data_IF_014964754156
#
_entry.id   IF_014964754156
#
_cell.length_a   1.000
_cell.length_b   1.000
_cell.length_c   1.000
_cell.angle_alpha   90.00
_cell.angle_beta   90.00
_cell.angle_gamma   90.00
#
_symmetry.space_group_name_H-M   'P 1'
#
loop_
_entity.id
_entity.type
_entity.pdbx_description
1 polymer ?
#
# COMPACT_ATOMS: atom_id res chain seq x y z
N UNK A 1 -0.73 8.93 6.45
CA UNK A 1 0.45 9.66 5.74
C UNK A 1 0.92 11.38 6.46
N UNK A 2 0.29 11.91 7.25
CA UNK A 2 0.54 13.39 7.96
C UNK A 2 1.65 12.98 8.80
N UNK A 3 1.66 11.88 9.86
CA UNK A 3 2.17 11.75 10.86
C UNK A 3 3.40 11.26 10.16
N UNK A 4 3.37 10.50 8.74
CA UNK A 4 4.59 10.25 8.40
C UNK A 4 5.96 10.87 7.40
N UNK A 5 5.14 11.88 7.18
CA UNK A 5 5.29 12.76 6.37
C UNK A 5 6.07 13.90 7.53
N UNK A 6 5.70 13.98 9.05
CA UNK A 6 6.52 14.95 9.72
C UNK A 6 7.28 13.55 10.57
N UNK A 7 7.23 12.70 10.77
CA UNK A 7 8.64 10.94 11.13
C UNK A 7 9.79 11.01 10.56
N UNK A 8 9.08 11.00 9.15
CA UNK A 8 10.31 10.81 8.12
C UNK A 8 11.03 12.27 7.34
N UNK A 9 11.26 13.09 8.26
CA UNK A 9 11.06 14.89 7.41
C UNK A 9 11.01 14.86 5.97
N UNK A 10 9.69 14.75 5.33
CA UNK A 10 9.25 14.32 3.99
C UNK A 10 8.72 16.05 3.49
N UNK A 11 8.94 17.04 4.42
CA UNK A 11 8.42 18.46 3.83
C UNK A 11 9.11 18.96 2.96
N UNK A 12 9.86 18.64 2.41
CA UNK A 12 10.73 18.95 0.99
C UNK A 12 9.77 18.21 -0.45
N UNK A 13 9.03 17.34 0.15
CA UNK A 13 8.50 16.43 -0.93
C UNK A 13 7.07 16.82 -1.65
N UNK A 14 7.23 17.75 -2.77
CA UNK A 14 6.08 18.17 -3.22
C UNK A 14 5.37 16.77 -3.96
N UNK A 15 5.44 15.97 -4.24
CA UNK A 15 4.13 14.52 -4.48
C UNK A 15 4.79 13.79 -3.63
N UNK A 16 3.68 13.68 -2.88
CA UNK A 16 4.30 11.80 -1.43
C UNK A 16 2.67 11.12 -1.76
N UNK A 17 3.12 9.87 -2.17
CA UNK A 17 2.01 8.75 -1.94
C UNK A 17 1.98 8.22 -1.09
N UNK A 18 1.20 8.16 0.02
CA UNK A 18 0.97 7.04 1.08
C UNK A 18 0.25 5.83 1.08
N UNK A 19 1.05 4.71 0.73
CA UNK A 19 -0.09 3.33 0.51
C UNK A 19 0.02 2.13 1.79
N UNK A 20 -0.81 2.07 2.03
CA UNK A 20 -1.12 1.50 3.79
C UNK A 20 -2.00 0.07 3.38
N UNK A 21 -1.46 -1.35 3.44
CA UNK A 21 -1.71 -2.55 3.15
C UNK A 21 -1.97 -3.02 4.61
N UNK A 22 -3.29 -2.93 4.84
CA UNK A 22 -3.51 -3.26 6.48
C UNK A 22 -5.07 -4.36 5.52
N UNK A 23 -5.87 -4.40 6.22
CA UNK A 23 -7.54 -5.39 5.60
C UNK A 23 -7.86 -4.74 4.28
N UNK A 24 -8.06 -3.81 3.62
CA UNK A 24 -7.61 -3.39 2.31
C UNK A 24 -6.63 -2.72 2.20
N UNK A 25 -6.81 -1.63 1.27
CA UNK A 25 -5.09 -0.52 1.19
C UNK A 25 -6.25 0.17 0.79
N UNK A 26 -5.43 1.28 2.48
CA UNK A 26 -5.80 2.88 1.84
C UNK A 26 -4.53 3.25 1.42
N UNK A 27 -4.83 4.72 1.02
CA UNK A 27 -4.21 5.97 0.03
C UNK A 27 -4.25 7.13 0.00
N UNK A 28 -3.46 7.51 0.60
CA UNK A 28 -3.51 9.25 0.55
C UNK A 28 -2.22 10.36 -0.44
N UNK A 29 -2.62 11.29 -0.92
CA UNK A 29 -1.83 11.68 -1.94
C UNK A 29 -1.53 13.18 -1.42
N UNK A 30 -0.41 13.12 -1.32
CA UNK A 30 0.10 15.30 -1.37
C UNK A 30 0.34 15.75 -3.15
N UNK A 31 -0.44 16.42 -3.18
CA UNK A 31 -0.27 17.14 -4.85
C UNK A 31 0.60 18.39 -4.54
N UNK A 32 1.38 18.93 -4.91
CA UNK A 32 2.16 20.39 -4.59
C UNK A 32 1.77 20.86 -2.91
N UNK A 33 2.33 19.77 -2.60
CA UNK A 33 2.38 20.03 -0.54
C UNK A 33 1.18 19.92 0.10
N UNK A 34 0.47 19.21 -1.05
CA UNK A 34 -1.38 20.07 -0.26
C UNK A 34 -2.09 18.45 -0.62
N UNK A 35 -2.85 17.73 0.46
CA UNK A 35 -3.63 16.63 0.18
C UNK A 35 -4.95 16.93 -0.79
N UNK A 36 -4.24 15.63 -1.71
CA UNK A 36 -5.43 15.48 -2.70
C UNK A 36 -6.71 15.31 -2.39
N UNK A 37 -8.01 15.76 -2.42
CA UNK A 37 -9.10 15.45 -1.92
C UNK A 37 -9.54 15.03 -2.77
N UNK A 38 -9.70 15.78 -4.12
CA UNK A 38 -10.80 15.51 -5.34
C UNK A 38 -12.02 15.67 -4.56
N UNK A 39 -13.21 16.09 -5.67
CA UNK A 39 -14.50 16.70 -5.74
C UNK A 39 -15.45 16.16 -4.12
N UNK A 40 -15.25 15.16 -4.33
CA UNK A 40 -16.27 14.46 -2.99
C UNK A 40 -15.19 13.60 -1.93
N UNK A 41 -13.93 14.11 -1.79
CA UNK A 41 -13.14 13.32 -0.85
C UNK A 41 -12.91 12.44 -0.86
N UNK A 42 -12.76 11.46 -2.44
CA UNK A 42 -12.55 10.48 -2.36
C UNK A 42 -11.67 10.19 -3.36
N UNK A 43 -10.23 11.28 -3.26
CA UNK A 43 -9.54 10.87 -4.04
C UNK A 43 -8.40 10.09 -3.38
N UNK A 44 -7.80 9.13 -4.30
CA UNK A 44 -6.86 7.96 -3.43
C UNK A 44 -7.15 6.95 -3.16
N UNK A 45 -8.47 6.11 -4.00
CA UNK A 45 -9.25 5.08 -3.73
C UNK A 45 -8.38 3.67 -4.37
N UNK A 46 -6.74 3.89 -4.32
CA UNK A 46 -6.55 2.63 -5.21
C UNK A 46 -6.80 1.70 -4.32
N UNK A 47 -6.74 0.89 -3.26
CA UNK A 47 -8.10 -0.18 -3.86
C UNK A 47 -8.95 -0.62 -4.13
N UNK A 48 -9.68 0.08 -4.82
CA UNK A 48 -10.79 -0.08 -5.99
C UNK A 48 -10.75 0.00 -7.20
N UNK A 49 -9.37 0.25 -7.07
CA UNK A 49 -8.83 -0.22 -9.25
C UNK A 49 -9.01 -1.46 -9.55
N UNK A 50 -10.11 -1.46 -10.98
CA UNK A 50 -10.17 -2.91 -11.29
C UNK A 50 -9.39 -3.83 -11.83
N UNK A 51 -9.44 -4.73 -11.03
CA UNK A 51 -8.03 -6.26 -11.59
C UNK A 51 -8.99 -7.11 -12.50
N UNK A 52 -8.08 -6.88 -14.17
CA UNK A 52 -8.53 -7.46 -15.38
C UNK A 52 -8.20 -9.33 -14.79
N UNK A 53 -9.86 -10.27 -15.23
CA UNK A 53 -10.15 -11.69 -14.46
C UNK A 53 -10.02 -11.85 -13.15
N UNK A 54 -10.41 -10.14 -12.46
CA UNK A 54 -11.10 -10.96 -11.22
C UNK A 54 -12.57 -10.50 -11.00
N UNK A 55 -13.30 -11.21 -10.46
CA UNK A 55 -14.52 -11.32 -10.73
C UNK A 55 -15.31 -11.18 -8.93
N UNK A 56 -14.70 -11.25 -7.86
CA UNK A 56 -15.04 -11.28 -6.61
C UNK A 56 -15.37 -10.03 -6.04
N UNK A 57 -16.38 -10.08 -5.46
CA UNK A 57 -17.19 -9.11 -4.74
C UNK A 57 -16.99 -7.93 -3.60
N UNK A 58 -16.49 -6.56 -4.38
CA UNK A 58 -15.93 -5.90 -3.17
C UNK A 58 -17.09 -5.18 -2.34
N UNK A 59 -16.36 -4.54 -0.81
CA UNK A 59 -17.63 -3.96 -0.07
C UNK A 59 -18.04 -2.84 -0.58
N UNK A 60 -17.18 -1.94 -1.59
CA UNK A 60 -17.40 -0.63 -2.09
C UNK A 60 -18.62 -0.82 -3.34
N UNK A 61 -19.29 -2.56 -3.27
CA UNK A 61 -20.54 -2.43 -4.41
C UNK A 61 -19.58 -2.71 -5.55
N UNK A 62 -18.52 -2.88 -6.13
CA UNK A 62 -18.12 -3.31 -7.43
C UNK A 62 -17.75 -4.63 -6.90
N UNK A 63 -16.86 -5.69 -8.68
CA UNK A 63 -16.39 -6.41 -8.41
C UNK A 63 -14.76 -6.42 -9.06
N UNK A 64 -14.01 -7.09 -8.20
CA UNK A 64 -12.41 -7.25 -8.94
C UNK A 64 -11.26 -6.47 -8.03
N UNK A 65 -11.71 -5.38 -7.44
CA UNK A 65 -11.38 -4.38 -6.65
C UNK A 65 -9.94 -5.11 -6.15
N UNK A 66 -8.61 -4.14 -6.49
CA UNK A 66 -7.26 -4.24 -5.99
C UNK A 66 -7.19 -4.64 -4.40
N UNK A 67 -7.27 -4.10 -3.83
CA UNK A 67 -7.64 -5.16 -2.34
C UNK A 67 -8.34 -6.06 -1.69
N UNK A 68 -8.95 -6.64 -2.88
CA UNK A 68 -9.60 -8.18 -2.71
C UNK A 68 -8.18 -8.98 -2.85
N UNK A 69 -7.53 -8.55 -3.38
CA UNK A 69 -6.15 -9.25 -4.22
C UNK A 69 -4.70 -9.17 -3.59
N UNK A 70 -5.00 -8.30 -2.68
CA UNK A 70 -3.63 -7.65 -1.99
C UNK A 70 -3.56 -6.90 -0.46
N UNK A 71 -4.80 -7.23 -0.15
CA UNK A 71 -5.30 -6.78 1.21
C UNK A 71 -4.67 -7.67 2.35
N UNK A 72 -4.68 -7.34 3.36
CA UNK A 72 -4.52 -8.71 4.31
C UNK A 72 -6.06 -9.65 4.52
N UNK A 73 -7.12 -9.23 3.90
CA UNK A 73 -8.59 -10.09 3.71
C UNK A 73 -8.05 -11.61 2.98
N UNK A 74 -7.53 -11.06 1.86
CA UNK A 74 -7.19 -11.86 1.01
C UNK A 74 -5.68 -13.07 1.92
N UNK A 75 -4.68 -12.70 2.74
CA UNK A 75 -3.75 -13.73 3.32
C UNK A 75 -4.80 -14.21 4.52
N UNK A 76 -6.00 -13.37 5.33
CA UNK A 76 -6.73 -13.94 6.07
C UNK A 76 -7.59 -15.30 5.60
N UNK A 77 -8.40 -15.22 4.11
CA UNK A 77 -8.75 -16.06 3.42
C UNK A 77 -7.53 -17.35 2.87
N UNK A 78 -6.34 -17.21 2.89
CA UNK A 78 -5.47 -17.87 2.47
C UNK A 78 -5.06 -18.84 3.69
N UNK A 79 -5.09 -18.68 5.06
CA UNK A 79 -5.08 -19.09 6.27
C UNK A 79 -5.93 -19.91 6.13
N UNK A 80 -7.04 -19.50 6.06
CA UNK A 80 -8.64 -20.49 6.07
C UNK A 80 -8.05 -21.95 5.37
N UNK A 81 -8.04 -21.10 4.39
CA UNK A 81 -8.62 -22.36 3.13
C UNK A 81 -6.93 -22.95 2.61
N UNK A 82 -6.32 -22.53 2.58
CA UNK A 82 -4.91 -23.50 2.08
C UNK A 82 -3.80 -23.90 3.37
N UNK A 83 -3.93 -22.81 3.98
CA UNK A 83 -3.03 -22.37 5.09
C UNK A 83 -3.16 -22.67 6.18
N UNK A 84 -3.80 -23.71 6.57
CA UNK A 84 -5.03 -23.89 8.05
C UNK A 84 -4.42 -24.35 9.19
N UNK A 85 -3.41 -24.90 9.34
CA UNK A 85 -2.49 -24.16 10.34
C UNK A 85 -1.51 -23.32 10.86
N UNK A 86 -1.54 -22.33 9.90
CA UNK A 86 -0.52 -20.96 10.54
C UNK A 86 -1.62 -20.16 10.96
N UNK A 87 -0.95 -19.62 11.64
CA UNK A 87 -1.64 -17.81 12.13
C UNK A 87 -1.19 -17.23 11.31
N UNK A 88 -1.95 -15.89 11.00
CA UNK A 88 -1.47 -15.31 10.10
C UNK A 88 -0.57 -14.37 10.41
N UNK A 89 -0.24 -13.94 11.71
CA UNK A 89 1.11 -13.04 11.56
C UNK A 89 2.51 -14.44 11.58
N UNK A 90 2.34 -15.45 11.18
CA UNK A 90 3.87 -16.09 10.37
C UNK A 90 3.51 -16.74 9.44
N UNK A 91 2.54 -16.52 8.60
CA UNK A 91 2.74 -16.53 6.73
C UNK A 91 3.74 -16.17 6.54
N UNK A 92 4.18 -15.22 6.46
CA UNK A 92 5.75 -14.79 5.66
C UNK A 92 7.00 -15.48 6.24
N UNK A 93 6.74 -15.85 7.20
CA UNK A 93 7.83 -16.51 8.38
C UNK A 93 7.78 -17.84 7.57
N UNK A 94 7.08 -18.58 7.12
CA UNK A 94 6.66 -20.06 7.10
C UNK A 94 6.69 -20.28 4.89
N UNK A 95 6.05 -18.84 4.46
CA UNK A 95 5.41 -19.55 3.24
C UNK A 95 5.88 -18.10 2.20
N UNK A 96 6.75 -17.12 2.45
CA UNK A 96 7.59 -16.07 1.82
C UNK A 96 7.75 -16.94 0.29
N UNK A 97 8.15 -17.85 0.39
CA UNK A 97 8.56 -18.21 -1.58
C UNK A 97 7.96 -19.17 -2.02
N UNK A 98 6.56 -19.26 -1.26
CA UNK A 98 5.74 -20.00 -2.01
C UNK A 98 4.72 -19.05 -3.22
N UNK A 99 4.34 -19.60 -4.22
CA UNK A 99 4.22 -19.38 -5.42
C UNK A 99 3.04 -17.99 -4.99
N UNK A 100 1.98 -18.41 -4.42
CA UNK A 100 0.54 -17.88 -4.15
C UNK A 100 0.84 -16.64 -3.08
N UNK A 101 1.75 -16.43 -2.55
CA UNK A 101 2.77 -15.82 -1.46
C UNK A 101 3.39 -14.78 -2.21
N UNK A 102 4.35 -15.05 -3.07
CA UNK A 102 4.97 -14.28 -4.16
C UNK A 102 4.33 -13.55 -5.18
N UNK A 103 3.00 -14.26 -5.45
CA UNK A 103 1.65 -13.51 -6.38
C UNK A 103 1.29 -12.51 -5.65
N UNK A 104 0.73 -12.70 -4.47
CA UNK A 104 0.12 -11.96 -3.32
C UNK A 104 0.97 -9.90 -3.12
N UNK A 105 2.29 -10.70 -3.16
CA UNK A 105 3.71 -9.52 -3.12
C UNK A 105 3.94 -8.76 -4.39
N UNK A 106 3.29 -9.47 -5.19
CA UNK A 106 3.68 -8.77 -6.80
C UNK A 106 2.66 -8.03 -7.05
N UNK A 107 1.40 -8.47 -6.65
CA UNK A 107 0.22 -7.65 -6.89
C UNK A 107 -0.21 -6.49 -6.06
N UNK A 108 0.84 -6.07 -4.98
CA UNK A 108 0.86 -5.19 -3.97
C UNK A 108 2.02 -4.39 -4.36
N UNK A 109 2.93 -4.75 -5.60
CA UNK A 109 3.78 -4.42 -6.12
C UNK A 109 2.84 -3.26 -7.32
N UNK A 110 2.07 -4.27 -8.35
CA UNK A 110 1.60 -3.77 -9.06
C UNK A 110 0.45 -2.43 -8.95
N UNK A 111 -0.04 -2.50 -7.83
CA UNK A 111 -0.51 -1.32 -7.15
C UNK A 111 0.22 -0.01 -6.68
N UNK A 112 1.11 -0.05 -6.23
CA UNK A 112 2.30 0.50 -5.75
C UNK A 112 2.60 1.39 -6.99
N UNK A 113 3.04 0.16 -8.64
CA UNK A 113 3.42 1.10 -9.34
C UNK A 113 2.48 2.23 -10.67
N UNK A 114 1.41 1.42 -10.26
CA UNK A 114 0.14 2.56 -10.18
C UNK A 114 0.62 4.32 -10.09
N UNK A 115 0.26 4.16 -9.00
CA UNK A 115 0.85 5.59 -8.69
C UNK A 115 1.78 6.34 -9.22
N UNK A 116 3.29 5.56 -8.83
CA UNK A 116 4.29 6.03 -9.19
C UNK A 116 4.15 6.10 -11.11
N UNK A 117 3.56 5.23 -12.00
CA UNK A 117 3.58 5.53 -13.13
C UNK A 117 2.49 6.84 -13.35
N UNK A 118 1.40 6.71 -12.69
CA UNK A 118 0.72 8.16 -12.55
C UNK A 118 1.05 9.32 -12.28
N UNK A 119 1.66 9.90 -11.04
CA UNK A 119 2.26 11.11 -10.14
C UNK A 119 3.33 11.16 -10.50
N UNK A 120 4.65 10.33 -10.71
CA UNK A 120 5.98 10.39 -10.34
C UNK A 120 6.24 11.33 -9.20
N UNK A 121 5.81 10.14 -7.92
CA UNK A 121 6.31 11.69 -6.75
C UNK A 121 7.59 11.32 -6.29
N UNK A 122 8.14 12.23 -5.61
CA UNK A 122 9.54 12.21 -5.06
C UNK A 122 9.31 10.88 -3.94
N UNK A 123 8.55 11.15 -2.90
CA UNK A 123 8.71 9.59 -2.46
C UNK A 123 7.68 8.93 -2.64
N UNK A 124 7.73 7.39 -1.65
CA UNK A 124 6.44 6.71 -1.70
C UNK A 124 6.34 5.90 -0.27
N UNK A 125 5.41 6.51 0.67
CA UNK A 125 5.76 5.71 2.02
C UNK A 125 4.53 4.49 2.02
N UNK A 126 5.07 3.43 2.27
CA UNK A 126 4.28 1.72 2.28
C UNK A 126 4.86 1.72 3.90
N UNK A 127 3.28 1.19 4.64
CA UNK A 127 3.08 0.93 5.72
C UNK A 127 1.61 -0.14 5.66
N UNK A 128 0.80 0.16 7.18
CA UNK A 128 -0.27 -1.04 7.40
C UNK A 128 0.29 -2.58 7.63
N UNK A 129 -0.16 -2.78 8.49
CA UNK A 129 -0.25 -4.43 9.19
C UNK A 129 0.54 -5.45 8.47
N UNK A 130 0.07 -5.34 7.37
CA UNK A 130 0.81 -6.32 6.50
C UNK A 130 2.30 -6.18 5.88
N UNK A 131 2.31 -4.93 5.69
CA UNK A 131 3.69 -4.47 5.45
C UNK A 131 5.01 -4.45 7.21
N UNK A 132 4.38 -5.05 7.83
CA UNK A 132 4.92 -4.42 9.58
C UNK A 132 5.08 -6.05 9.97
N UNK A 133 4.02 -6.99 9.09
CA UNK A 133 3.85 -8.25 9.92
C UNK A 133 5.37 -9.28 9.69
N UNK A 134 5.71 -10.07 10.69
CA UNK A 134 6.73 -10.84 10.74
C UNK A 134 7.19 -11.09 9.32
N UNK A 135 8.89 -11.02 9.28
CA UNK A 135 9.35 -11.32 7.87
C UNK A 135 8.87 -11.02 6.46
N UNK A 136 7.64 -10.27 6.63
CA UNK A 136 7.19 -9.78 5.71
C UNK A 136 8.88 -9.38 4.46
N UNK A 137 8.66 -9.99 2.90
CA UNK A 137 9.48 -10.06 1.91
C UNK A 137 9.72 -8.22 1.34
N UNK A 138 10.18 -7.32 2.76
CA UNK A 138 10.17 -6.05 2.00
C UNK A 138 11.37 -5.70 0.35
N UNK A 139 12.05 -6.43 0.38
CA UNK A 139 13.53 -6.39 -0.72
C UNK A 139 12.73 -7.18 -1.82
N UNK A 140 11.85 -7.85 -1.97
CA UNK A 140 11.12 -8.88 -2.99
C UNK A 140 10.01 -7.49 -3.45
N UNK A 141 9.14 -6.98 -2.53
CA UNK A 141 8.50 -6.12 -2.87
C UNK A 141 8.99 -4.99 -3.37
N UNK A 142 10.16 -4.45 -3.24
CA UNK A 142 11.12 -3.62 -4.19
C UNK A 142 11.44 -3.58 -4.86
N UNK A 143 12.31 -5.25 -5.44
CA UNK A 143 12.15 -5.19 -6.57
C UNK A 143 11.20 -5.82 -7.92
N UNK A 144 9.82 -6.06 -7.10
CA UNK A 144 8.68 -6.69 -8.05
C UNK A 144 8.10 -4.74 -8.50
N UNK A 145 8.30 -4.15 -7.54
CA UNK A 145 7.94 -2.31 -7.47
C UNK A 145 8.37 -1.72 -8.93
N UNK A 146 9.78 -2.34 -8.87
CA UNK A 146 11.14 -1.82 -9.86
C UNK A 146 10.06 -2.35 -11.11
N UNK A 147 10.00 -3.59 -10.90
CA UNK A 147 9.70 -4.50 -12.61
C UNK A 147 8.20 -3.62 -12.98
N UNK A 148 7.09 -3.19 -12.52
CA UNK A 148 6.09 -2.43 -12.61
C UNK A 148 5.67 -0.96 -12.91
N UNK A 149 7.37 -0.94 -12.69
CA UNK A 149 7.51 0.64 -12.87
C UNK A 149 8.04 1.04 -14.08
N UNK A 150 7.58 2.05 -14.67
CA UNK A 150 8.01 2.95 -16.38
C UNK A 150 9.63 3.28 -15.97
N UNK A 151 10.31 2.55 -17.11
CA UNK A 151 11.88 3.08 -17.47
C UNK A 151 12.26 4.29 -18.29
N UNK A 152 13.06 5.06 -17.98
CA UNK A 152 13.61 4.98 -17.01
C UNK A 152 13.43 5.94 -15.60
N UNK A 153 12.12 7.17 -15.18
CA UNK A 153 11.69 6.99 -14.69
C UNK A 153 9.87 6.67 -14.64
N UNK A 154 9.44 6.86 -13.62
CA UNK A 154 10.14 7.06 -11.96
C UNK A 154 10.94 6.20 -11.33
N UNK A 155 11.14 5.18 -11.99
CA UNK A 155 11.96 3.77 -11.60
C UNK A 155 13.41 4.52 -11.26
N UNK A 156 14.04 5.27 -11.72
CA UNK A 156 15.58 5.46 -11.71
C UNK A 156 15.81 5.99 -10.50
N UNK A 157 14.71 7.10 -10.30
CA UNK A 157 15.01 7.89 -8.65
C UNK A 157 13.67 7.64 -7.82
N UNK A 158 13.39 6.43 -7.67
CA UNK A 158 12.58 6.07 -6.39
C UNK A 158 13.05 5.76 -5.27
N UNK A 159 12.35 7.18 -4.54
CA UNK A 159 12.35 6.83 -3.09
C UNK A 159 11.03 6.19 -2.09
N UNK A 160 11.67 5.19 -1.74
CA UNK A 160 10.73 4.57 -0.59
C UNK A 160 11.20 4.31 0.57
N UNK A 161 10.06 4.18 1.18
CA UNK A 161 9.64 4.39 3.00
C UNK A 161 8.53 3.19 3.44
N UNK A 162 9.85 2.10 4.21
CA UNK A 162 8.42 1.48 5.31
C UNK A 162 8.67 2.13 6.53
N UNK A 163 7.03 2.33 6.34
CA UNK A 163 6.52 3.13 7.68
C UNK A 163 6.20 1.93 8.60
N UNK A 164 7.06 2.37 10.10
CA UNK A 164 6.60 1.71 11.03
C UNK A 164 4.80 1.53 11.38
N UNK A 165 4.69 0.29 12.32
CA UNK A 165 3.11 0.45 12.96
C UNK A 165 3.36 0.92 14.23
N UNK A 166 2.71 2.16 14.40
CA UNK A 166 2.88 3.07 15.83
C UNK A 166 1.67 2.76 16.54
N UNK A 167 0.93 2.99 17.68
CA UNK A 167 -0.23 2.91 18.13
C UNK A 167 -0.89 4.39 17.95
N UNK A 168 0.20 5.11 18.23
CA UNK A 168 -0.64 6.79 18.06
C UNK A 168 -0.57 7.17 16.50
N UNK A 169 -0.48 6.44 15.53
CA UNK A 169 -0.05 7.06 14.36
C UNK A 169 -1.29 7.77 13.50
N UNK A 170 -2.26 7.02 13.90
CA UNK A 170 -3.71 7.74 13.54
C UNK A 170 -4.20 8.73 14.03
N UNK A 171 -4.16 9.12 15.53
CA UNK A 171 -4.77 9.45 16.52
C UNK A 171 -3.65 10.79 15.76
N UNK A 172 -2.33 10.61 16.11
CA UNK A 172 -1.73 12.19 16.07
C UNK A 172 -1.54 12.89 13.88
N UNK A 173 -1.94 11.80 13.33
CA UNK A 173 -2.13 12.15 12.16
C UNK A 173 -3.05 12.81 11.63
N UNK A 174 -4.64 12.09 12.42
CA UNK A 174 -5.90 13.07 12.06
C UNK A 174 -5.49 14.61 12.80
N UNK A 175 -5.12 14.57 14.30
CA UNK A 175 -4.48 16.09 14.54
C UNK A 175 -3.79 16.82 14.03
N UNK A 176 -2.47 16.11 13.65
CA UNK A 176 -1.98 17.03 12.44
C UNK A 176 -3.03 17.63 10.98
N UNK A 177 -4.01 16.61 10.64
CA UNK A 177 -4.88 17.19 9.70
C UNK A 177 -5.54 17.99 10.08
N UNK A 178 -6.33 17.89 11.01
CA UNK A 178 -7.43 19.14 11.64
C UNK A 178 -6.54 20.47 11.90
N UNK A 179 -5.10 20.71 12.24
CA UNK A 179 -4.54 22.00 12.99
C UNK A 179 -3.93 22.62 11.02
N UNK A 180 -4.16 21.82 10.17
CA UNK A 180 -4.02 22.11 8.26
C UNK A 180 -5.37 22.89 8.16
N UNK A 181 -6.60 22.97 8.09
CA UNK A 181 -7.70 22.78 7.89
C UNK A 181 -8.62 23.66 8.58
#
# INVERSE_FOLDING_TARGET
LFYDKTKYGLDDCRWLCGIYFGTGIGNAIFAEGKLLAGRNGAAGELGHIPVDGSFEKCGCGNSGCMENLAGGKYLARLCREVYTNTEIGDLFLKHANEPVIRQFVDRMAAAVAVELNIFDPDCVVLGGGVVNMKAFPKEYLKERILVHTRKPYPAQNLRLIFAEDEKEKAVVGAALFAAQS
#
